data_IF_979971675934
#
_entry.id   IF_979971675934
#
_cell.length_a   1.000
_cell.length_b   1.000
_cell.length_c   1.000
_cell.angle_alpha   90.00
_cell.angle_beta   90.00
_cell.angle_gamma   90.00
#
_symmetry.space_group_name_H-M   'P 1'
#
loop_
_entity.id
_entity.type
_entity.pdbx_description
1 polymer ?
#
# COMPACT_ATOMS: atom_id res chain seq x y z
N UNK A 1 19.48 47.66 26.69
CA UNK A 1 19.80 46.14 26.09
C UNK A 1 18.56 45.62 25.35
N UNK A 2 18.32 45.09 24.02
CA UNK A 2 18.57 43.96 23.96
C UNK A 2 17.57 42.61 24.99
N UNK A 3 16.68 42.24 23.83
CA UNK A 3 16.89 41.75 22.94
C UNK A 3 16.87 40.09 23.01
N UNK A 4 16.39 39.48 22.69
CA UNK A 4 16.55 37.82 22.82
C UNK A 4 14.83 36.94 22.37
N UNK A 5 14.42 37.50 20.98
CA UNK A 5 13.35 36.58 19.96
C UNK A 5 14.28 35.03 20.23
N UNK A 6 13.68 34.55 20.95
CA UNK A 6 13.64 33.09 20.91
C UNK A 6 12.83 32.59 19.60
N UNK A 7 13.49 32.63 18.75
CA UNK A 7 12.89 31.42 17.28
C UNK A 7 13.20 30.72 17.76
N UNK A 8 12.14 29.49 18.17
CA UNK A 8 12.00 28.01 18.10
C UNK A 8 12.61 27.73 16.76
N UNK A 9 13.67 27.84 16.36
CA UNK A 9 13.72 26.55 14.74
C UNK A 9 12.72 25.18 14.98
N UNK A 10 11.66 25.35 14.48
CA UNK A 10 10.61 24.47 14.36
C UNK A 10 11.62 23.67 13.53
N UNK A 11 12.41 22.58 13.46
CA UNK A 11 12.92 21.56 12.67
C UNK A 11 12.29 20.76 11.79
N UNK A 12 11.94 21.69 10.63
CA UNK A 12 10.93 21.00 9.67
C UNK A 12 11.41 19.44 9.80
N UNK A 13 10.31 18.20 10.10
CA UNK A 13 10.51 17.33 10.22
C UNK A 13 11.86 16.76 8.14
N UNK A 14 12.87 16.09 8.80
CA UNK A 14 13.45 15.49 7.21
C UNK A 14 12.73 14.35 6.72
N UNK A 15 11.87 14.16 5.52
CA UNK A 15 11.61 13.03 4.88
C UNK A 15 12.10 11.48 5.47
N UNK A 16 11.39 10.76 5.90
CA UNK A 16 11.99 9.58 6.45
C UNK A 16 12.90 8.97 5.13
N UNK A 17 13.71 8.67 5.40
CA UNK A 17 14.98 7.67 5.10
C UNK A 17 15.28 6.67 5.55
N UNK A 18 14.94 5.76 4.89
CA UNK A 18 15.21 4.40 5.02
C UNK A 18 16.61 4.06 4.47
N UNK A 19 17.46 3.53 5.53
CA UNK A 19 18.88 2.93 5.06
C UNK A 19 19.02 1.37 5.91
N UNK A 20 20.28 0.92 4.98
CA UNK A 20 20.49 -0.78 5.23
C UNK A 20 21.17 -0.38 6.88
N UNK A 21 21.91 -1.78 7.16
CA UNK A 21 22.81 -1.50 8.29
C UNK A 21 24.06 -0.60 7.77
N UNK A 22 24.49 -0.62 6.36
CA UNK A 22 25.74 0.10 6.44
C UNK A 22 25.65 1.63 5.85
N UNK A 23 24.20 2.08 6.35
CA UNK A 23 23.88 3.12 5.93
C UNK A 23 23.68 3.77 4.72
N UNK A 24 23.32 2.95 3.66
CA UNK A 24 22.90 3.21 2.24
C UNK A 24 21.30 3.53 2.39
N UNK A 25 20.88 4.70 1.84
CA UNK A 25 19.81 5.28 1.47
C UNK A 25 19.32 4.44 0.53
N UNK A 26 17.49 3.59 0.91
CA UNK A 26 16.86 3.22 0.12
C UNK A 26 16.26 4.62 -0.57
N UNK A 27 16.51 4.04 -1.90
CA UNK A 27 15.65 5.12 -3.21
C UNK A 27 15.38 3.86 -4.46
N UNK A 28 14.26 4.43 -5.24
CA UNK A 28 13.88 4.33 -6.45
C UNK A 28 13.72 4.76 -7.46
N UNK A 29 14.05 4.49 -8.57
CA UNK A 29 14.33 5.69 -9.12
C UNK A 29 14.02 4.82 -10.76
N UNK A 30 12.98 5.63 -11.65
CA UNK A 30 12.24 5.56 -13.16
C UNK A 30 12.36 6.49 -13.85
N UNK A 31 11.80 6.57 -14.84
CA UNK A 31 11.75 7.93 -15.85
C UNK A 31 10.01 7.90 -15.43
N UNK A 32 9.37 8.84 -16.13
CA UNK A 32 7.99 9.11 -16.11
C UNK A 32 6.96 8.25 -17.05
N UNK A 33 8.01 8.22 -18.10
CA UNK A 33 6.94 7.42 -19.24
C UNK A 33 6.73 5.27 -18.32
N UNK A 34 7.99 5.21 -17.32
CA UNK A 34 7.92 4.00 -16.92
C UNK A 34 6.77 3.88 -16.04
N UNK A 35 6.79 5.11 -15.23
CA UNK A 35 5.93 4.75 -13.93
C UNK A 35 5.11 4.37 -13.58
N UNK A 36 3.68 4.36 -14.73
CA UNK A 36 2.56 3.32 -14.92
C UNK A 36 2.95 1.49 -14.83
N UNK A 37 3.96 1.31 -15.58
CA UNK A 37 4.68 0.14 -15.59
C UNK A 37 4.95 -0.10 -14.47
N UNK A 38 5.99 0.75 -14.11
CA UNK A 38 6.54 0.32 -12.17
C UNK A 38 5.21 0.07 -11.42
N UNK A 39 4.33 0.70 -11.33
CA UNK A 39 2.86 0.48 -10.22
C UNK A 39 2.48 -0.71 -10.35
N UNK A 40 2.39 -1.09 -11.68
CA UNK A 40 1.59 -2.43 -12.12
C UNK A 40 2.52 -3.42 -11.42
N UNK A 41 3.34 -3.31 -12.05
CA UNK A 41 4.49 -4.37 -11.07
C UNK A 41 4.85 -4.20 -9.90
N UNK A 42 4.69 -3.03 -8.69
CA UNK A 42 4.65 -3.68 -7.55
C UNK A 42 3.17 -3.92 -7.25
N UNK A 43 2.11 -3.41 -7.84
CA UNK A 43 0.93 -4.45 -7.54
C UNK A 43 0.33 -5.83 -7.46
N UNK A 44 1.36 -6.33 -8.92
CA UNK A 44 1.12 -7.35 -9.46
C UNK A 44 1.97 -8.43 -8.13
N UNK A 45 2.95 -7.89 -7.28
CA UNK A 45 3.65 -8.34 -5.83
C UNK A 45 2.89 -9.02 -4.99
N UNK A 46 1.31 -8.37 -4.72
CA UNK A 46 1.04 -9.26 -3.47
C UNK A 46 -0.03 -10.84 -3.85
N UNK A 47 1.21 -11.41 -3.37
CA UNK A 47 0.76 -12.86 -3.34
C UNK A 47 0.85 -13.44 -1.77
N UNK A 48 -0.62 -13.74 -0.96
CA UNK A 48 -0.89 -13.99 -0.24
C UNK A 48 0.17 -15.31 0.51
N UNK A 49 0.43 -16.23 -0.57
CA UNK A 49 1.32 -17.31 -0.89
C UNK A 49 2.51 -17.13 -0.70
N UNK A 50 3.14 -16.22 -1.13
CA UNK A 50 4.52 -16.03 -1.35
C UNK A 50 5.16 -15.67 0.16
N UNK A 51 6.26 -16.14 0.42
CA UNK A 51 6.91 -15.50 1.98
C UNK A 51 7.64 -14.05 2.32
N UNK A 52 7.73 -13.47 0.55
CA UNK A 52 8.25 -12.16 0.83
C UNK A 52 7.45 -11.39 1.82
N UNK A 53 8.52 -9.72 2.23
CA UNK A 53 7.68 -9.34 3.36
C UNK A 53 6.12 -8.30 2.93
N UNK A 54 4.94 -8.53 3.61
CA UNK A 54 3.84 -9.06 3.55
C UNK A 54 3.65 -7.08 3.28
N UNK A 55 4.27 -6.31 3.73
CA UNK A 55 4.19 -4.89 3.18
C UNK A 55 5.04 -4.47 2.25
N UNK A 56 5.69 -4.98 1.80
CA UNK A 56 6.76 -4.65 0.63
C UNK A 56 6.48 -3.95 -0.69
N UNK A 57 4.98 -4.13 -0.97
CA UNK A 57 4.37 -2.86 -1.96
C UNK A 57 3.96 -1.34 -1.50
N UNK A 58 3.59 -1.55 -0.16
CA UNK A 58 3.85 -0.28 0.49
C UNK A 58 4.54 0.35 0.51
N UNK A 59 5.81 0.06 1.05
CA UNK A 59 7.45 0.32 1.03
C UNK A 59 7.83 0.54 -0.19
N UNK A 60 7.40 -0.36 -1.49
CA UNK A 60 7.73 0.42 -2.87
C UNK A 60 6.97 1.24 -3.23
N UNK A 61 6.13 1.21 -3.35
CA UNK A 61 5.19 2.45 -3.53
C UNK A 61 5.28 3.68 -3.10
N UNK A 62 6.20 4.11 -1.46
CA UNK A 62 6.15 5.29 -0.52
C UNK A 62 7.87 5.78 -1.28
N UNK A 63 8.37 4.49 -2.10
CA UNK A 63 9.93 5.01 -2.58
C UNK A 63 9.48 5.94 -3.46
N UNK A 64 8.36 5.45 -4.82
CA UNK A 64 7.87 5.98 -5.54
C UNK A 64 7.40 7.31 -5.29
N UNK A 65 6.66 7.52 -4.27
CA UNK A 65 5.95 8.66 -3.72
C UNK A 65 7.31 9.50 -4.01
N UNK A 66 8.31 9.32 -3.04
CA UNK A 66 9.32 9.89 -2.51
C UNK A 66 9.99 10.59 -4.13
N UNK A 67 10.42 9.54 -4.72
CA UNK A 67 10.91 9.81 -6.41
C UNK A 67 10.41 11.02 -6.87
N UNK A 68 9.18 10.65 -7.08
CA UNK A 68 8.22 11.50 -7.58
C UNK A 68 8.49 13.13 -6.83
N UNK A 69 8.21 13.37 -5.85
CA UNK A 69 8.10 14.68 -5.05
C UNK A 69 9.41 15.36 -5.41
N UNK A 70 10.64 14.69 -5.21
CA UNK A 70 12.09 14.98 -5.24
C UNK A 70 12.80 15.20 -6.79
N UNK A 71 12.39 14.64 -8.48
CA UNK A 71 12.45 14.60 -9.05
C UNK A 71 11.39 15.21 -10.71
N UNK A 72 10.09 15.27 -10.02
CA UNK A 72 9.72 15.24 -11.23
C UNK A 72 8.36 16.41 -10.69
N UNK A 73 7.91 17.08 -11.79
CA UNK A 73 6.48 18.16 -11.37
C UNK A 73 5.59 17.80 -10.22
N UNK A 74 5.17 18.86 -9.28
CA UNK A 74 3.85 18.61 -8.65
C UNK A 74 2.87 18.00 -9.55
N UNK A 75 2.34 18.61 -10.77
CA UNK A 75 1.06 17.82 -11.09
C UNK A 75 1.65 16.73 -11.52
N UNK A 76 3.06 16.44 -11.54
CA UNK A 76 2.74 14.47 -12.04
C UNK A 76 3.06 13.56 -10.21
N UNK A 77 3.39 14.25 -9.66
CA UNK A 77 3.04 13.99 -8.12
C UNK A 77 1.35 13.50 -7.77
N UNK A 78 1.27 15.04 -8.13
CA UNK A 78 -0.16 14.44 -7.69
C UNK A 78 -0.87 13.62 -9.04
N UNK A 79 -0.73 13.21 -9.54
CA UNK A 79 -1.25 12.11 -10.67
C UNK A 79 -0.93 10.94 -10.12
N UNK A 80 0.27 10.97 -9.91
CA UNK A 80 0.92 9.35 -8.67
C UNK A 80 -0.10 9.11 -7.57
N UNK A 81 -0.22 9.81 -6.90
CA UNK A 81 -0.78 9.82 -5.60
C UNK A 81 -2.52 9.36 -6.15
N UNK A 82 -2.99 10.09 -6.66
CA UNK A 82 -4.56 9.78 -7.44
C UNK A 82 -4.57 8.18 -8.43
N UNK A 83 -3.35 8.21 -8.86
CA UNK A 83 -3.08 6.69 -9.96
C UNK A 83 -3.14 5.68 -8.94
N UNK A 84 -2.29 5.70 -7.42
CA UNK A 84 -1.76 4.32 -6.39
C UNK A 84 -3.04 4.25 -6.21
N UNK A 85 -3.94 5.22 -5.65
CA UNK A 85 -5.21 4.89 -5.18
C UNK A 85 -6.83 4.66 -5.53
N UNK A 86 -6.15 4.81 -6.95
CA UNK A 86 -7.09 4.05 -7.51
C UNK A 86 -7.21 2.61 -8.68
N UNK A 87 -5.81 2.19 -8.65
CA UNK A 87 -5.31 0.90 -8.66
C UNK A 87 -5.49 0.25 -7.30
N UNK A 88 -5.02 0.32 -6.16
CA UNK A 88 -5.34 0.08 -5.14
C UNK A 88 -7.01 -0.19 -5.08
N UNK A 89 -8.04 0.64 -5.66
CA UNK A 89 -9.21 0.47 -5.32
C UNK A 89 -9.38 -0.52 -6.26
N UNK A 90 -9.08 -0.91 -7.49
CA UNK A 90 -9.60 -1.02 -8.50
C UNK A 90 -9.02 -3.14 -8.39
N UNK A 91 -8.24 -3.23 -7.56
CA UNK A 91 -7.53 -4.57 -7.35
C UNK A 91 -8.48 -5.09 -6.15
N UNK A 92 -8.63 -4.39 -5.16
CA UNK A 92 -9.01 -4.93 -3.77
C UNK A 92 -10.85 -5.14 -4.23
N UNK A 93 -10.93 -4.14 -5.12
CA UNK A 93 -12.34 -4.74 -5.58
C UNK A 93 -12.87 -5.80 -6.69
N UNK A 94 -11.71 -6.24 -7.15
CA UNK A 94 -11.54 -7.76 -8.09
C UNK A 94 -11.37 -8.81 -7.00
N UNK A 95 -10.71 -8.55 -6.02
CA UNK A 95 -10.22 -9.07 -4.98
C UNK A 95 -11.63 -9.51 -4.36
N UNK A 96 -12.64 -8.68 -3.86
CA UNK A 96 -13.49 -8.81 -3.49
C UNK A 96 -15.03 -9.19 -3.99
N UNK A 97 -15.00 -8.76 -5.74
CA UNK A 97 -15.62 -10.26 -6.84
C UNK A 97 -15.68 -11.42 -6.17
N UNK A 98 -14.15 -11.53 -6.35
CA UNK A 98 -13.68 -13.51 -6.07
C UNK A 98 -14.21 -13.58 -5.16
N UNK A 99 -14.16 -13.38 -4.07
CA UNK A 99 -14.85 -13.31 -2.79
C UNK A 99 -16.04 -13.69 -2.77
N UNK A 100 -16.74 -12.95 -3.32
CA UNK A 100 -18.39 -12.82 -3.43
C UNK A 100 -18.58 -13.76 -4.11
N UNK A 101 -18.29 -14.56 -5.20
CA UNK A 101 -18.42 -15.99 -5.69
C UNK A 101 -18.08 -16.89 -4.95
N UNK A 102 -17.51 -16.82 -3.85
CA UNK A 102 -17.59 -18.26 -3.31
C UNK A 102 -19.00 -18.07 -2.23
N UNK A 103 -20.12 -18.72 -3.10
CA UNK A 103 -21.39 -18.63 -2.40
C UNK A 103 -21.28 -19.88 -1.51
N UNK A 104 -21.57 -20.23 -0.41
CA UNK A 104 -22.16 -21.33 0.76
C UNK A 104 -23.20 -22.02 -0.81
N UNK A 105 -23.12 -22.91 -1.25
CA UNK A 105 -24.22 -23.51 -2.40
C UNK A 105 -25.18 -24.30 -0.97
N UNK A 106 -25.82 -23.31 -1.01
CA UNK A 106 -27.43 -23.79 0.10
C UNK A 106 -28.12 -24.82 -0.63
N UNK A 107 -26.97 -26.07 -0.21
CA UNK A 107 -27.62 -27.74 0.05
C UNK A 107 -29.16 -27.49 -0.09
N UNK A 108 -29.81 -27.64 -0.69
CA UNK A 108 -31.25 -27.90 -1.13
C UNK A 108 -30.95 -29.11 -0.42
N UNK A 109 -31.01 -29.45 1.03
CA UNK A 109 -31.28 -30.83 1.23
C UNK A 109 -31.42 -31.00 3.04
N UNK A 110 -32.69 -31.26 3.28
CA UNK A 110 -32.71 -31.51 4.85
C UNK A 110 -31.52 -32.09 5.14
N UNK A 111 -30.51 -31.61 6.88
CA UNK A 111 -29.98 -32.19 7.86
C UNK A 111 -28.72 -32.41 7.80
N UNK A 112 -27.84 -31.49 7.89
CA UNK A 112 -26.30 -31.77 8.27
C UNK A 112 -25.39 -29.98 8.58
N UNK A 113 -25.33 -30.43 9.79
CA UNK A 113 -25.32 -28.79 10.78
C UNK A 113 -23.82 -28.24 10.69
N UNK A 114 -22.92 -29.13 11.05
CA UNK A 114 -21.60 -28.74 11.31
C UNK A 114 -20.55 -28.77 10.73
N UNK A 115 -20.31 -29.78 8.94
CA UNK A 115 -19.26 -29.91 8.47
C UNK A 115 -19.17 -29.25 7.09
N UNK A 116 -20.76 -28.50 6.54
CA UNK A 116 -20.48 -27.98 5.80
C UNK A 116 -20.29 -26.65 6.22
N UNK A 117 -20.56 -26.20 7.25
CA UNK A 117 -19.90 -24.70 8.09
C UNK A 117 -18.28 -24.36 8.02
N UNK A 118 -17.45 -25.66 8.11
CA UNK A 118 -16.07 -25.84 8.42
C UNK A 118 -15.47 -25.71 7.66
N UNK A 119 -16.07 -26.66 6.23
CA UNK A 119 -15.17 -26.04 5.01
C UNK A 119 -15.42 -24.94 4.22
N UNK A 120 -16.91 -24.19 4.45
CA UNK A 120 -16.66 -22.72 4.04
C UNK A 120 -15.70 -22.08 4.58
N UNK A 121 -15.31 -22.22 5.97
CA UNK A 121 -14.20 -21.27 6.66
C UNK A 121 -12.91 -21.63 6.04
N UNK A 122 -13.01 -23.25 5.79
CA UNK A 122 -11.31 -23.29 5.02
C UNK A 122 -11.49 -22.34 3.80
N UNK A 123 -12.22 -22.42 2.51
CA UNK A 123 -11.83 -21.33 1.78
C UNK A 123 -12.38 -19.95 2.06
N UNK A 124 -13.24 -19.52 2.50
CA UNK A 124 -13.02 -17.65 3.01
C UNK A 124 -12.26 -17.58 3.45
N UNK A 125 -11.48 -17.86 4.14
CA UNK A 125 -10.06 -17.84 5.30
C UNK A 125 -8.64 -17.19 4.39
N UNK A 126 -8.75 -17.91 3.28
CA UNK A 126 -7.93 -17.57 2.09
C UNK A 126 -8.26 -16.78 1.41
N UNK A 127 -9.44 -16.77 0.56
CA UNK A 127 -10.28 -15.68 -0.16
C UNK A 127 -10.20 -13.82 0.85
N UNK A 128 -9.91 -13.95 1.74
CA UNK A 128 -9.62 -13.00 2.74
C UNK A 128 -8.04 -12.81 2.66
N UNK A 129 -7.63 -13.52 2.65
CA UNK A 129 -6.34 -12.96 2.51
C UNK A 129 -5.50 -11.57 2.02
N UNK A 130 -5.92 -11.45 -0.01
CA UNK A 130 -5.74 -10.68 -0.62
C UNK A 130 -5.86 -8.74 -0.07
N UNK A 131 -7.29 -9.15 0.10
CA UNK A 131 -7.86 -7.90 0.91
C UNK A 131 -7.39 -7.58 2.18
N UNK A 132 -6.72 -8.68 3.72
CA UNK A 132 -6.47 -7.96 4.65
C UNK A 132 -5.00 -7.40 4.06
N UNK A 133 -4.04 -8.29 3.11
CA UNK A 133 -2.79 -7.55 2.64
C UNK A 133 -2.98 -5.45 2.24
N UNK A 134 -4.30 -6.00 1.25
CA UNK A 134 -4.36 -4.21 1.13
C UNK A 134 -4.80 -3.32 1.49
N UNK A 135 -4.91 -3.89 2.57
CA UNK A 135 -5.67 -3.02 3.40
C UNK A 135 -4.63 -2.57 4.47
N UNK A 136 -3.96 -3.62 4.55
CA UNK A 136 -2.51 -3.28 5.65
C UNK A 136 -1.55 -2.53 5.28
N UNK A 137 -1.26 -2.60 3.50
CA UNK A 137 -0.38 -2.04 3.24
C UNK A 137 -1.20 -0.22 2.62
N UNK A 138 -2.56 -0.45 2.73
CA UNK A 138 -3.29 0.77 2.68
C UNK A 138 -2.92 1.85 3.90
N UNK A 139 -3.18 1.10 4.75
CA UNK A 139 -2.92 1.36 6.01
C UNK A 139 -1.18 2.36 6.20
N UNK A 140 -0.54 1.34 5.88
CA UNK A 140 0.89 2.37 5.92
C UNK A 140 1.15 2.98 4.80
N UNK A 141 0.61 3.10 3.74
CA UNK A 141 0.69 4.19 2.97
C UNK A 141 -0.01 5.55 3.29
N UNK A 142 -1.13 5.13 3.68
CA UNK A 142 -2.07 6.57 4.74
C UNK A 142 -1.44 7.11 5.58
N UNK A 143 -0.70 6.38 6.42
CA UNK A 143 0.11 7.11 8.04
C UNK A 143 1.36 7.76 6.84
N UNK A 144 2.41 7.03 6.05
CA UNK A 144 3.32 7.86 5.12
C UNK A 144 2.81 9.10 4.35
N UNK A 145 1.69 8.88 3.70
CA UNK A 145 0.98 10.37 2.83
C UNK A 145 0.61 11.36 4.47
N UNK A 146 0.45 10.71 5.36
CA UNK A 146 -0.69 12.12 6.41
C UNK A 146 0.84 12.54 7.09
N UNK A 147 2.16 11.85 7.11
CA UNK A 147 2.91 12.19 7.99
C UNK A 147 4.06 12.99 6.96
N UNK A 148 4.63 12.59 6.02
CA UNK A 148 5.58 12.95 5.13
C UNK A 148 5.42 13.63 4.13
N UNK A 149 4.27 13.49 3.34
CA UNK A 149 4.03 14.40 2.02
C UNK A 149 3.94 16.09 2.19
N UNK A 150 2.96 16.37 3.50
CA UNK A 150 3.17 17.73 3.83
C UNK A 150 4.38 18.28 3.80
N UNK A 151 5.68 17.77 4.21
CA UNK A 151 7.02 18.10 4.10
C UNK A 151 7.89 17.78 2.93
N UNK A 152 7.10 17.06 1.98
CA UNK A 152 7.60 17.06 0.44
C UNK A 152 7.38 17.76 -0.12
N UNK A 153 6.22 19.08 0.26
CA UNK A 153 5.95 20.01 -0.75
C UNK A 153 6.42 21.02 -0.42
#
# INVERSE_FOLDING_TARGET
>A
GSSALMNGFQRKPSPRRWRDPEGTQASFSYELEQEERVLQEILDMVDPSRDDPKLMPAFLLILCIQHSASTFELVHFRQLLLRIASQIQLVAWEETKKLAAIQPETSSGEGQPEHLHLLNMEELIPGLQPLVLWMANSIELLHFIQQEVPQLL
#
